data_IF_194737093898
#
_entry.id   IF_194737093898
#
_cell.length_a   1.000
_cell.length_b   1.000
_cell.length_c   1.000
_cell.angle_alpha   90.00
_cell.angle_beta   90.00
_cell.angle_gamma   90.00
#
_symmetry.space_group_name_H-M   'P 1'
#
loop_
_entity.id
_entity.type
_entity.pdbx_description
1 polymer ?
2 water ?
#
# COMPACT_ATOMS: atom_id res chain seq x y z
N UNK A 4 1.45 -13.49 27.28
CA UNK A 4 1.52 -12.03 27.45
C UNK A 4 0.43 -11.34 26.62
N UNK A 5 0.28 -10.04 26.84
CA UNK A 5 -0.67 -9.25 26.07
C UNK A 5 -0.23 -9.17 24.62
N UNK A 6 1.06 -8.96 24.40
CA UNK A 6 1.61 -8.83 23.04
C UNK A 6 1.34 -10.12 22.29
N UNK A 7 1.48 -11.25 22.98
CA UNK A 7 1.19 -12.56 22.40
C UNK A 7 -0.19 -12.61 21.74
N UNK A 8 -1.23 -12.31 22.52
CA UNK A 8 -2.60 -12.35 22.01
C UNK A 8 -2.80 -11.34 20.88
N UNK A 9 -2.27 -10.13 21.07
CA UNK A 9 -2.32 -9.11 20.03
C UNK A 9 -1.67 -9.55 18.70
N UNK A 10 -0.54 -10.24 18.79
CA UNK A 10 0.11 -10.74 17.58
C UNK A 10 -0.81 -11.75 16.91
N UNK A 11 -1.41 -12.64 17.69
CA UNK A 11 -2.32 -13.67 17.15
C UNK A 11 -3.54 -13.05 16.49
N UNK A 12 -4.15 -12.08 17.16
CA UNK A 12 -5.35 -11.42 16.65
C UNK A 12 -5.01 -10.61 15.38
N UNK A 13 -3.94 -9.84 15.41
CA UNK A 13 -3.53 -9.10 14.21
C UNK A 13 -3.22 -10.05 13.05
N UNK A 14 -2.48 -11.13 13.31
CA UNK A 14 -2.14 -12.09 12.25
C UNK A 14 -3.39 -12.68 11.62
N UNK A 15 -4.38 -12.98 12.45
CA UNK A 15 -5.63 -13.53 11.94
C UNK A 15 -6.37 -12.53 11.08
N UNK A 16 -6.47 -11.30 11.57
CA UNK A 16 -7.09 -10.20 10.80
C UNK A 16 -6.41 -10.02 9.43
N UNK A 17 -5.09 -9.97 9.45
CA UNK A 17 -4.29 -9.86 8.22
C UNK A 17 -4.43 -11.06 7.29
N UNK A 18 -4.74 -12.22 7.85
CA UNK A 18 -4.80 -13.45 7.06
C UNK A 18 -6.17 -13.62 6.42
N UNK A 19 -7.15 -12.84 6.86
CA UNK A 19 -8.52 -13.05 6.41
C UNK A 19 -9.12 -11.89 5.63
N UNK A 20 -9.19 -10.72 6.25
CA UNK A 20 -9.80 -9.59 5.59
C UNK A 20 -9.17 -8.27 6.05
N UNK A 21 -7.86 -8.12 5.84
CA UNK A 21 -7.17 -6.93 6.35
C UNK A 21 -7.71 -5.63 5.75
N UNK A 22 -8.15 -5.65 4.49
CA UNK A 22 -8.65 -4.44 3.84
C UNK A 22 -10.12 -4.12 4.13
N UNK A 23 -10.91 -5.14 4.43
CA UNK A 23 -12.30 -4.95 4.83
C UNK A 23 -12.45 -4.61 6.29
N UNK A 24 -11.44 -4.95 7.11
CA UNK A 24 -11.52 -4.67 8.54
C UNK A 24 -10.35 -3.79 8.94
N UNK A 25 -10.09 -2.76 8.13
CA UNK A 25 -8.94 -1.89 8.32
C UNK A 25 -9.04 -1.09 9.61
N UNK A 26 -10.26 -0.67 9.95
CA UNK A 26 -10.48 0.05 11.20
C UNK A 26 -10.03 -0.75 12.42
N UNK A 27 -10.40 -2.03 12.48
CA UNK A 27 -10.03 -2.89 13.61
C UNK A 27 -8.51 -3.06 13.67
N UNK A 28 -7.90 -3.22 12.51
CA UNK A 28 -6.45 -3.33 12.43
C UNK A 28 -5.78 -2.09 13.05
N UNK A 29 -6.28 -0.92 12.66
CA UNK A 29 -5.77 0.34 13.19
C UNK A 29 -5.98 0.45 14.69
N UNK A 30 -7.20 0.12 15.12
CA UNK A 30 -7.53 0.17 16.53
C UNK A 30 -6.63 -0.76 17.34
N UNK A 31 -6.43 -1.98 16.86
CA UNK A 31 -5.52 -2.91 17.52
C UNK A 31 -4.13 -2.30 17.61
N UNK A 32 -3.65 -1.75 16.50
CA UNK A 32 -2.32 -1.14 16.45
C UNK A 32 -2.20 0.08 17.36
N UNK A 33 -3.24 0.91 17.47
CA UNK A 33 -3.14 2.07 18.37
C UNK A 33 -3.01 1.62 19.82
N UNK A 34 -3.69 0.54 20.16
CA UNK A 34 -3.73 0.09 21.54
C UNK A 34 -2.47 -0.68 21.95
N UNK A 35 -1.85 -1.36 20.98
CA UNK A 35 -0.71 -2.24 21.28
C UNK A 35 0.61 -1.79 20.69
N UNK A 36 0.55 -0.78 19.83
CA UNK A 36 1.76 -0.24 19.22
C UNK A 36 1.72 1.29 19.22
N UNK A 37 1.86 1.90 20.40
CA UNK A 37 1.77 3.36 20.49
C UNK A 37 3.00 4.11 19.96
N UNK A 38 4.13 3.41 19.81
CA UNK A 38 5.27 4.02 19.14
C UNK A 38 5.56 3.26 17.84
N UNK A 39 6.32 3.88 16.94
CA UNK A 39 6.62 3.26 15.66
C UNK A 39 7.49 2.04 15.90
N UNK A 40 8.32 2.08 16.94
CA UNK A 40 9.15 0.95 17.29
C UNK A 40 8.29 -0.24 17.72
N UNK A 41 7.21 0.05 18.44
CA UNK A 41 6.27 -0.99 18.83
C UNK A 41 5.59 -1.57 17.60
N UNK A 42 5.20 -0.68 16.68
CA UNK A 42 4.57 -1.08 15.43
C UNK A 42 5.50 -2.06 14.71
N UNK A 43 6.78 -1.70 14.60
CA UNK A 43 7.80 -2.51 13.94
C UNK A 43 7.90 -3.89 14.57
N UNK A 44 7.95 -3.92 15.89
CA UNK A 44 8.10 -5.16 16.63
C UNK A 44 6.86 -6.03 16.40
N UNK A 45 5.70 -5.39 16.38
CA UNK A 45 4.45 -6.09 16.11
C UNK A 45 4.39 -6.61 14.65
N UNK A 46 4.74 -5.77 13.70
CA UNK A 46 4.79 -6.21 12.30
C UNK A 46 5.76 -7.39 12.15
N UNK A 47 6.91 -7.30 12.81
CA UNK A 47 7.94 -8.30 12.62
C UNK A 47 7.44 -9.67 13.11
N UNK A 48 6.75 -9.68 14.24
CA UNK A 48 6.19 -10.94 14.76
C UNK A 48 5.12 -11.51 13.83
N UNK A 49 4.24 -10.65 13.32
CA UNK A 49 3.23 -11.08 12.37
C UNK A 49 3.83 -11.60 11.06
N UNK A 50 4.84 -10.89 10.55
CA UNK A 50 5.51 -11.31 9.31
C UNK A 50 6.01 -12.73 9.44
N UNK A 51 6.58 -13.05 10.61
CA UNK A 51 7.08 -14.40 10.84
C UNK A 51 5.94 -15.41 10.70
N UNK A 52 4.82 -15.13 11.35
CA UNK A 52 3.64 -15.98 11.26
C UNK A 52 3.13 -16.11 9.82
N UNK A 53 3.07 -15.00 9.10
CA UNK A 53 2.55 -15.01 7.74
C UNK A 53 3.47 -15.77 6.80
N UNK A 54 4.78 -15.61 7.00
CA UNK A 54 5.78 -16.35 6.25
C UNK A 54 5.63 -17.86 6.43
N UNK A 55 5.53 -18.30 7.68
CA UNK A 55 5.29 -19.70 7.99
C UNK A 55 4.03 -20.22 7.31
N UNK A 56 2.93 -19.48 7.47
CA UNK A 56 1.65 -19.90 6.89
C UNK A 56 1.70 -19.97 5.36
N UNK A 57 2.46 -19.06 4.75
CA UNK A 57 2.59 -19.02 3.32
C UNK A 57 3.37 -20.25 2.84
N UNK A 58 4.47 -20.52 3.53
CA UNK A 58 5.30 -21.71 3.28
C UNK A 58 4.49 -23.00 3.43
N UNK A 59 3.47 -22.99 4.28
CA UNK A 59 2.67 -24.17 4.56
C UNK A 59 1.40 -24.22 3.70
N UNK A 60 1.29 -23.28 2.77
CA UNK A 60 0.16 -23.16 1.85
C UNK A 60 -1.15 -23.05 2.62
N UNK A 61 -1.09 -22.34 3.75
CA UNK A 61 -2.27 -22.04 4.54
C UNK A 61 -2.82 -20.67 4.15
N UNK A 62 -2.02 -19.90 3.43
CA UNK A 62 -2.48 -18.65 2.84
C UNK A 62 -1.83 -18.46 1.48
N UNK A 63 -2.38 -17.57 0.68
CA UNK A 63 -1.81 -17.30 -0.64
C UNK A 63 -0.90 -16.10 -0.58
N UNK A 64 -0.07 -15.97 -1.61
CA UNK A 64 0.78 -14.80 -1.77
C UNK A 64 -0.08 -13.54 -1.95
N UNK A 65 -1.25 -13.71 -2.58
CA UNK A 65 -2.19 -12.61 -2.74
C UNK A 65 -2.63 -12.09 -1.38
N UNK A 66 -3.00 -13.01 -0.49
CA UNK A 66 -3.38 -12.65 0.88
C UNK A 66 -2.29 -11.87 1.60
N UNK A 67 -1.04 -12.30 1.45
CA UNK A 67 0.06 -11.60 2.09
C UNK A 67 0.21 -10.18 1.51
N UNK A 68 0.08 -10.07 0.19
CA UNK A 68 0.15 -8.76 -0.46
C UNK A 68 -0.91 -7.78 0.10
N UNK A 69 -2.13 -8.28 0.29
CA UNK A 69 -3.24 -7.44 0.81
C UNK A 69 -3.00 -7.05 2.27
N UNK A 70 -2.48 -7.99 3.05
CA UNK A 70 -2.09 -7.72 4.42
C UNK A 70 -1.05 -6.60 4.47
N UNK A 71 -0.02 -6.74 3.64
CA UNK A 71 1.07 -5.76 3.59
C UNK A 71 0.55 -4.36 3.26
N UNK A 72 -0.37 -4.27 2.29
CA UNK A 72 -0.92 -3.00 1.87
C UNK A 72 -1.75 -2.38 2.99
N UNK A 73 -2.53 -3.21 3.68
CA UNK A 73 -3.35 -2.71 4.79
C UNK A 73 -2.44 -2.13 5.89
N UNK A 74 -1.30 -2.76 6.10
CA UNK A 74 -0.38 -2.32 7.16
C UNK A 74 0.24 -0.97 6.77
N UNK A 75 0.48 -0.78 5.48
CA UNK A 75 0.96 0.50 4.97
C UNK A 75 -0.04 1.60 5.27
N UNK A 76 -1.30 1.36 4.95
CA UNK A 76 -2.34 2.39 5.21
C UNK A 76 -2.55 2.69 6.70
N UNK A 77 -2.56 1.65 7.52
CA UNK A 77 -2.69 1.77 8.97
C UNK A 77 -1.52 2.60 9.49
N UNK A 78 -0.32 2.25 9.06
CA UNK A 78 0.89 2.92 9.54
C UNK A 78 0.85 4.41 9.25
N UNK A 79 0.49 4.77 8.03
CA UNK A 79 0.39 6.18 7.68
C UNK A 79 -0.75 6.90 8.41
N UNK A 80 -1.78 6.15 8.81
CA UNK A 80 -2.89 6.77 9.53
C UNK A 80 -2.42 7.12 10.94
N UNK A 81 -1.68 6.20 11.55
CA UNK A 81 -1.26 6.32 12.93
C UNK A 81 0.05 7.10 13.13
N UNK A 82 1.11 6.73 12.42
CA UNK A 82 2.41 7.38 12.60
C UNK A 82 2.86 8.14 11.36
N UNK A 83 3.05 9.45 11.49
CA UNK A 83 3.46 10.29 10.38
C UNK A 83 4.19 11.55 10.85
N UNK A 84 5.26 11.35 11.61
CA UNK A 84 6.03 12.45 12.21
C UNK A 84 6.68 13.33 11.15
N UNK A 85 6.68 14.64 11.37
CA UNK A 85 7.40 15.54 10.48
C UNK A 85 8.90 15.33 10.63
N UNK A 86 9.65 15.62 9.57
CA UNK A 86 11.09 15.49 9.65
C UNK A 86 11.67 16.59 10.53
N UNK A 87 12.49 16.22 11.53
CA UNK A 87 13.08 17.19 12.44
C UNK A 87 13.86 18.26 11.68
N UNK A 88 13.45 19.52 11.84
CA UNK A 88 14.07 20.64 11.13
C UNK A 88 15.48 20.88 11.64
N UNK A 89 15.64 20.74 12.95
CA UNK A 89 16.97 20.70 13.56
C UNK A 89 17.18 19.27 14.03
N UNK A 90 18.10 18.58 13.37
CA UNK A 90 18.26 17.15 13.61
C UNK A 90 19.61 16.82 14.23
N UNK A 91 19.70 15.61 14.79
CA UNK A 91 20.96 15.14 15.36
C UNK A 91 21.83 14.55 14.26
N UNK A 92 21.25 14.39 13.07
CA UNK A 92 21.97 13.88 11.92
C UNK A 92 21.10 13.62 10.70
N UNK A 93 21.73 13.21 9.61
CA UNK A 93 21.03 12.96 8.33
C UNK A 93 21.20 11.51 7.85
N UNK A 94 20.08 10.77 7.86
CA UNK A 94 20.12 9.36 7.53
C UNK A 94 19.31 9.10 6.26
N UNK A 95 19.87 8.28 5.39
CA UNK A 95 19.15 7.86 4.21
C UNK A 95 18.68 6.43 4.40
N UNK A 96 17.39 6.21 4.25
CA UNK A 96 16.81 4.88 4.37
C UNK A 96 16.43 4.46 2.95
N UNK A 97 17.01 3.37 2.48
CA UNK A 97 16.83 3.00 1.10
C UNK A 97 16.39 1.57 0.96
N UNK A 98 15.57 1.32 -0.06
CA UNK A 98 15.19 -0.03 -0.47
C UNK A 98 16.22 -0.56 -1.46
N UNK A 99 16.23 -1.87 -1.65
CA UNK A 99 17.12 -2.51 -2.61
C UNK A 99 16.38 -2.60 -3.93
N UNK A 100 17.02 -2.18 -5.04
CA UNK A 100 16.33 -2.26 -6.34
C UNK A 100 15.83 -3.67 -6.62
N UNK A 101 14.65 -3.78 -7.21
CA UNK A 101 14.05 -5.07 -7.46
C UNK A 101 13.18 -5.50 -6.28
N UNK A 102 13.27 -4.76 -5.18
CA UNK A 102 12.48 -5.06 -3.99
C UNK A 102 11.71 -3.81 -3.57
N UNK A 103 10.72 -3.99 -2.71
CA UNK A 103 9.96 -2.84 -2.25
C UNK A 103 9.60 -2.99 -0.79
N UNK A 104 10.57 -2.71 0.07
CA UNK A 104 10.30 -2.71 1.51
C UNK A 104 9.66 -1.36 1.87
N UNK A 105 8.45 -1.16 1.38
CA UNK A 105 7.76 0.11 1.55
C UNK A 105 7.44 0.32 3.02
N UNK A 106 6.92 -0.72 3.67
CA UNK A 106 6.53 -0.63 5.08
C UNK A 106 7.78 -0.53 5.97
N UNK A 107 8.76 -1.40 5.74
CA UNK A 107 9.96 -1.40 6.55
C UNK A 107 10.74 -0.09 6.43
N UNK A 108 10.84 0.46 5.21
CA UNK A 108 11.53 1.75 5.04
C UNK A 108 10.80 2.87 5.78
N UNK A 109 9.46 2.87 5.68
CA UNK A 109 8.65 3.86 6.37
C UNK A 109 8.81 3.72 7.88
N UNK A 110 8.80 2.48 8.36
CA UNK A 110 9.00 2.19 9.78
C UNK A 110 10.33 2.72 10.26
N UNK A 111 11.38 2.48 9.49
CA UNK A 111 12.73 2.93 9.83
C UNK A 111 12.76 4.45 9.97
N UNK A 112 12.21 5.15 8.97
CA UNK A 112 12.12 6.61 9.04
C UNK A 112 11.36 7.08 10.30
N UNK A 113 10.23 6.45 10.61
CA UNK A 113 9.44 6.88 11.77
C UNK A 113 10.25 6.72 13.05
N UNK A 114 10.89 5.57 13.19
CA UNK A 114 11.67 5.31 14.40
C UNK A 114 12.83 6.28 14.55
N UNK A 115 13.50 6.59 13.45
CA UNK A 115 14.61 7.54 13.52
C UNK A 115 14.14 8.96 13.77
N UNK A 116 13.06 9.37 13.10
CA UNK A 116 12.52 10.71 13.32
C UNK A 116 12.10 10.90 14.78
N UNK A 117 11.55 9.84 15.36
CA UNK A 117 11.13 9.84 16.75
C UNK A 117 12.27 10.08 17.74
N UNK A 118 13.51 9.78 17.35
CA UNK A 118 14.64 10.06 18.23
C UNK A 118 15.50 11.21 17.74
N UNK A 119 14.99 11.93 16.75
CA UNK A 119 15.59 13.20 16.37
C UNK A 119 16.45 13.22 15.11
N UNK A 120 16.56 12.10 14.41
CA UNK A 120 17.29 12.07 13.14
C UNK A 120 16.45 12.62 12.00
N UNK A 121 17.05 13.49 11.19
CA UNK A 121 16.45 13.87 9.92
C UNK A 121 16.65 12.68 8.99
N UNK A 122 15.57 12.18 8.42
CA UNK A 122 15.67 10.99 7.59
C UNK A 122 14.93 11.17 6.29
N UNK A 123 15.45 10.56 5.24
CA UNK A 123 14.74 10.50 3.98
C UNK A 123 14.62 9.05 3.57
N UNK A 124 13.56 8.74 2.84
CA UNK A 124 13.37 7.40 2.29
C UNK A 124 13.60 7.49 0.79
N UNK A 125 14.31 6.51 0.23
CA UNK A 125 14.44 6.41 -1.23
C UNK A 125 14.28 4.95 -1.68
N UNK A 126 13.61 4.77 -2.81
CA UNK A 126 13.53 3.46 -3.42
C UNK A 126 14.22 3.58 -4.77
N UNK A 127 15.56 3.44 -4.80
CA UNK A 127 16.37 3.76 -5.98
C UNK A 127 16.30 2.69 -7.06
N UNK A 128 16.47 3.11 -8.30
CA UNK A 128 16.42 2.20 -9.43
C UNK A 128 17.65 1.33 -9.51
N UNK A 129 18.77 1.81 -8.98
CA UNK A 129 20.05 1.17 -9.22
C UNK A 129 21.11 1.69 -8.27
N UNK A 130 22.27 1.06 -8.30
CA UNK A 130 23.41 1.51 -7.52
C UNK A 130 23.80 2.93 -7.91
N UNK A 131 23.83 3.22 -9.21
CA UNK A 131 24.25 4.54 -9.68
C UNK A 131 23.32 5.64 -9.16
N UNK A 132 22.02 5.37 -9.18
CA UNK A 132 21.02 6.33 -8.73
C UNK A 132 21.15 6.64 -7.24
N UNK A 133 21.39 5.62 -6.42
CA UNK A 133 21.57 5.84 -4.99
C UNK A 133 22.87 6.58 -4.75
N UNK A 134 23.93 6.16 -5.44
CA UNK A 134 25.23 6.83 -5.33
C UNK A 134 25.12 8.32 -5.59
N UNK A 135 24.52 8.70 -6.72
CA UNK A 135 24.34 10.11 -7.05
C UNK A 135 23.55 10.81 -5.94
N UNK A 136 22.52 10.13 -5.43
CA UNK A 136 21.70 10.67 -4.35
C UNK A 136 22.54 10.86 -3.09
N UNK A 137 23.39 9.88 -2.80
CA UNK A 137 24.25 9.92 -1.62
C UNK A 137 25.23 11.10 -1.70
N UNK A 138 25.58 11.47 -2.93
CA UNK A 138 26.53 12.56 -3.17
C UNK A 138 25.88 13.92 -2.93
N UNK A 139 24.82 14.18 -3.69
CA UNK A 139 24.17 15.48 -3.71
C UNK A 139 23.71 15.91 -2.33
N UNK A 140 23.34 14.94 -1.49
CA UNK A 140 22.83 15.23 -0.16
C UNK A 140 23.86 15.01 0.93
N UNK A 141 25.07 14.59 0.55
CA UNK A 141 26.17 14.43 1.49
C UNK A 141 25.77 13.55 2.68
N UNK A 142 25.18 12.41 2.38
CA UNK A 142 24.71 11.54 3.46
C UNK A 142 25.86 10.77 4.12
N UNK A 143 25.81 10.71 5.45
CA UNK A 143 26.84 10.06 6.24
C UNK A 143 26.39 8.70 6.79
N UNK A 144 25.09 8.41 6.70
CA UNK A 144 24.58 7.11 7.15
C UNK A 144 23.47 6.59 6.24
N UNK A 145 23.64 5.37 5.76
CA UNK A 145 22.65 4.70 4.90
C UNK A 145 22.08 3.49 5.65
N UNK A 146 20.77 3.40 5.68
CA UNK A 146 20.10 2.25 6.26
C UNK A 146 19.43 1.55 5.10
N UNK A 147 19.76 0.27 4.93
CA UNK A 147 19.15 -0.56 3.89
C UNK A 147 17.99 -1.30 4.53
N UNK A 148 16.77 -1.00 4.10
CA UNK A 148 15.58 -1.57 4.71
C UNK A 148 15.31 -2.98 4.19
N UNK A 149 15.13 -3.96 5.11
CA UNK A 149 14.86 -5.32 4.64
C UNK A 149 13.39 -5.50 4.25
N UNK A 150 13.10 -6.50 3.43
CA UNK A 150 11.72 -6.88 3.16
C UNK A 150 11.37 -8.13 3.95
N UNK A 151 10.68 -7.95 5.07
CA UNK A 151 10.42 -9.06 5.99
C UNK A 151 9.41 -10.06 5.42
N UNK A 152 8.64 -9.63 4.42
CA UNK A 152 7.68 -10.53 3.75
C UNK A 152 8.10 -10.88 2.33
N UNK A 153 9.41 -10.85 2.06
CA UNK A 153 9.92 -11.41 0.81
C UNK A 153 10.85 -12.57 1.15
N UNK A 154 11.05 -13.47 0.20
CA UNK A 154 11.86 -14.66 0.42
C UNK A 154 13.35 -14.42 0.55
N UNK A 155 14.08 -15.51 0.77
CA UNK A 155 15.52 -15.50 1.05
C UNK A 155 16.41 -14.98 -0.09
N UNK A 156 15.85 -14.84 -1.30
CA UNK A 156 16.63 -14.35 -2.44
C UNK A 156 17.12 -12.91 -2.23
N UNK A 157 16.40 -12.15 -1.42
CA UNK A 157 16.78 -10.76 -1.15
C UNK A 157 18.15 -10.64 -0.47
N UNK A 158 18.58 -11.72 0.18
CA UNK A 158 19.85 -11.68 0.89
C UNK A 158 20.97 -11.48 -0.10
N UNK A 159 20.99 -12.31 -1.12
CA UNK A 159 22.01 -12.22 -2.14
C UNK A 159 21.92 -10.86 -2.81
N UNK A 160 20.70 -10.40 -3.10
CA UNK A 160 20.53 -9.13 -3.81
C UNK A 160 21.09 -8.00 -2.97
N UNK A 161 20.85 -8.06 -1.66
CA UNK A 161 21.34 -7.03 -0.76
C UNK A 161 22.86 -7.04 -0.67
N UNK A 162 23.45 -8.22 -0.47
CA UNK A 162 24.91 -8.32 -0.39
C UNK A 162 25.52 -7.73 -1.64
N UNK A 163 24.92 -8.07 -2.78
CA UNK A 163 25.45 -7.60 -4.05
C UNK A 163 25.32 -6.08 -4.17
N UNK A 164 24.18 -5.56 -3.75
CA UNK A 164 23.90 -4.13 -3.79
C UNK A 164 24.91 -3.36 -2.95
N UNK A 165 25.06 -3.78 -1.70
CA UNK A 165 25.91 -3.08 -0.76
C UNK A 165 27.38 -3.20 -1.19
N UNK A 166 27.75 -4.37 -1.71
CA UNK A 166 29.12 -4.55 -2.18
C UNK A 166 29.44 -3.65 -3.35
N UNK A 167 28.52 -3.59 -4.32
CA UNK A 167 28.74 -2.70 -5.46
C UNK A 167 28.77 -1.26 -4.96
N UNK A 168 27.89 -0.95 -4.01
CA UNK A 168 27.87 0.42 -3.48
C UNK A 168 29.21 0.81 -2.83
N UNK A 169 29.73 -0.05 -1.95
CA UNK A 169 30.99 0.23 -1.24
C UNK A 169 32.16 0.31 -2.22
N UNK A 170 32.08 -0.48 -3.28
CA UNK A 170 33.09 -0.56 -4.30
C UNK A 170 33.30 0.79 -5.00
N UNK A 171 32.33 1.69 -4.89
CA UNK A 171 32.40 2.96 -5.61
C UNK A 171 33.35 3.98 -4.97
N UNK A 172 33.92 4.83 -5.82
CA UNK A 172 34.99 5.72 -5.40
C UNK A 172 34.52 7.14 -5.07
N UNK A 173 33.21 7.36 -5.03
CA UNK A 173 32.68 8.72 -4.85
C UNK A 173 31.75 8.89 -3.66
N UNK A 174 31.93 8.07 -2.62
CA UNK A 174 31.08 8.14 -1.42
C UNK A 174 31.88 8.10 -0.10
N UNK A 175 32.68 9.14 0.18
CA UNK A 175 33.47 9.06 1.42
C UNK A 175 32.67 9.28 2.71
N UNK A 176 33.13 8.67 3.80
CA UNK A 176 32.55 8.85 5.14
C UNK A 176 31.31 8.02 5.50
N UNK A 177 31.00 7.02 4.69
CA UNK A 177 29.68 6.40 4.73
C UNK A 177 29.53 5.15 5.63
N UNK A 178 28.65 5.23 6.63
CA UNK A 178 28.28 4.06 7.41
C UNK A 178 27.09 3.33 6.80
N UNK A 179 27.16 2.00 6.76
CA UNK A 179 26.07 1.26 6.14
C UNK A 179 25.51 0.23 7.11
N UNK A 180 24.20 0.29 7.33
CA UNK A 180 23.55 -0.68 8.19
C UNK A 180 22.59 -1.53 7.40
N UNK A 181 22.61 -2.85 7.64
CA UNK A 181 21.64 -3.73 6.99
C UNK A 181 20.84 -4.49 8.05
N UNK A 182 19.70 -5.03 7.67
CA UNK A 182 18.82 -5.70 8.61
C UNK A 182 18.40 -7.08 8.12
N UNK A 183 17.24 -7.54 8.58
CA UNK A 183 16.77 -8.88 8.26
C UNK A 183 17.80 -9.97 8.57
N UNK A 184 17.76 -11.04 7.80
CA UNK A 184 18.55 -12.22 8.12
C UNK A 184 20.04 -11.95 7.98
N UNK A 185 20.40 -10.94 7.19
CA UNK A 185 21.79 -10.57 7.01
C UNK A 185 22.44 -10.07 8.28
N UNK A 186 21.66 -9.53 9.21
CA UNK A 186 22.25 -9.05 10.45
C UNK A 186 22.53 -10.21 11.39
N UNK A 187 22.22 -11.42 10.92
CA UNK A 187 22.61 -12.63 11.66
C UNK A 187 23.99 -13.15 11.20
N UNK A 188 24.55 -12.51 10.18
CA UNK A 188 25.88 -12.87 9.69
C UNK A 188 26.94 -12.55 10.73
N UNK A 189 28.02 -13.35 10.76
CA UNK A 189 29.22 -13.03 11.55
C UNK A 189 29.80 -11.70 11.09
N UNK A 190 30.33 -10.91 12.03
CA UNK A 190 30.83 -9.54 11.75
C UNK A 190 31.71 -9.45 10.50
N UNK A 191 32.69 -10.35 10.39
CA UNK A 191 33.60 -10.32 9.24
C UNK A 191 32.88 -10.53 7.91
N UNK A 192 31.85 -11.36 7.90
CA UNK A 192 31.12 -11.61 6.67
C UNK A 192 30.33 -10.37 6.30
N UNK A 193 29.80 -9.72 7.33
CA UNK A 193 29.04 -8.49 7.18
C UNK A 193 29.92 -7.37 6.62
N UNK A 194 31.11 -7.22 7.20
CA UNK A 194 32.04 -6.19 6.76
C UNK A 194 32.52 -6.45 5.36
N UNK A 195 32.70 -7.72 5.02
CA UNK A 195 33.19 -8.12 3.70
C UNK A 195 32.26 -7.62 2.59
N UNK A 196 30.96 -7.56 2.90
CA UNK A 196 29.95 -7.12 1.92
C UNK A 196 29.95 -5.62 1.71
N UNK A 197 30.56 -4.88 2.62
CA UNK A 197 30.58 -3.43 2.50
C UNK A 197 29.80 -2.77 3.63
N UNK A 198 29.00 -3.58 4.30
CA UNK A 198 28.19 -3.08 5.41
C UNK A 198 29.05 -2.89 6.64
N UNK A 199 28.57 -2.07 7.57
CA UNK A 199 29.33 -1.76 8.78
C UNK A 199 28.72 -2.39 10.03
N UNK A 200 27.41 -2.54 10.05
CA UNK A 200 26.77 -3.16 11.22
C UNK A 200 25.38 -3.60 10.86
N UNK A 201 24.79 -4.48 11.65
CA UNK A 201 23.44 -4.93 11.36
C UNK A 201 22.44 -4.58 12.46
N UNK A 202 21.17 -4.54 12.09
CA UNK A 202 20.13 -4.51 13.11
C UNK A 202 19.32 -5.80 12.98
N UNK A 203 19.37 -6.65 14.00
CA UNK A 203 18.78 -7.98 13.88
C UNK A 203 17.26 -7.93 13.80
N UNK A 204 16.68 -6.84 14.30
CA UNK A 204 15.23 -6.68 14.26
C UNK A 204 14.95 -5.21 14.01
N UNK A 205 13.85 -4.91 13.34
CA UNK A 205 13.53 -3.54 12.99
C UNK A 205 13.59 -2.60 14.18
N UNK A 206 13.05 -3.04 15.31
CA UNK A 206 12.95 -2.16 16.48
C UNK A 206 14.31 -1.76 17.02
N UNK A 207 15.37 -2.49 16.66
CA UNK A 207 16.68 -2.23 17.22
C UNK A 207 17.48 -1.24 16.39
N UNK A 208 16.88 -0.75 15.29
CA UNK A 208 17.57 0.19 14.41
C UNK A 208 18.07 1.50 15.10
N UNK A 209 17.23 2.15 15.95
CA UNK A 209 17.75 3.36 16.60
C UNK A 209 19.06 3.15 17.38
N UNK A 210 19.15 2.08 18.17
CA UNK A 210 20.37 1.77 18.90
C UNK A 210 21.55 1.36 17.98
N UNK A 211 21.25 0.67 16.88
CA UNK A 211 22.29 0.30 15.93
C UNK A 211 22.90 1.56 15.33
N UNK A 212 22.04 2.49 14.97
CA UNK A 212 22.47 3.73 14.34
C UNK A 212 23.34 4.57 15.29
N UNK A 213 22.95 4.62 16.56
CA UNK A 213 23.72 5.34 17.57
C UNK A 213 25.17 4.87 17.57
N UNK A 214 25.38 3.56 17.53
CA UNK A 214 26.73 3.00 17.57
C UNK A 214 27.67 3.50 16.44
N UNK A 215 27.15 3.61 15.23
CA UNK A 215 27.97 4.07 14.11
C UNK A 215 27.85 5.58 13.88
N UNK A 216 27.15 6.25 14.78
CA UNK A 216 26.85 7.69 14.66
C UNK A 216 26.16 8.03 13.34
N UNK B 4 -7.59 27.66 -11.77
CA UNK B 4 -8.13 26.91 -10.65
C UNK B 4 -7.05 26.14 -9.91
N UNK B 5 -5.91 25.95 -10.57
CA UNK B 5 -4.83 25.16 -10.01
C UNK B 5 -5.28 23.71 -9.90
N UNK B 6 -6.19 23.31 -10.79
CA UNK B 6 -6.70 21.95 -10.83
C UNK B 6 -5.80 21.14 -11.75
N UNK B 7 -5.56 21.67 -12.95
CA UNK B 7 -4.64 21.05 -13.89
C UNK B 7 -3.23 21.10 -13.31
N UNK B 8 -2.92 22.21 -12.64
CA UNK B 8 -1.61 22.38 -12.02
C UNK B 8 -1.39 21.35 -10.92
N UNK B 9 -2.43 21.11 -10.13
CA UNK B 9 -2.36 20.12 -9.07
C UNK B 9 -2.06 18.77 -9.67
N UNK B 10 -2.77 18.43 -10.74
CA UNK B 10 -2.58 17.17 -11.41
C UNK B 10 -1.15 17.02 -11.93
N UNK B 11 -0.66 18.06 -12.60
CA UNK B 11 0.68 18.05 -13.15
C UNK B 11 1.71 17.82 -12.05
N UNK B 12 1.63 18.65 -11.02
CA UNK B 12 2.58 18.58 -9.91
C UNK B 12 2.54 17.21 -9.22
N UNK B 13 1.33 16.74 -8.96
CA UNK B 13 1.17 15.46 -8.26
C UNK B 13 1.62 14.30 -9.14
N UNK B 14 1.29 14.38 -10.43
CA UNK B 14 1.73 13.37 -11.38
C UNK B 14 3.25 13.26 -11.39
N UNK B 15 3.91 14.41 -11.37
CA UNK B 15 5.37 14.47 -11.37
C UNK B 15 6.01 13.83 -10.11
N UNK B 16 5.42 14.10 -8.95
CA UNK B 16 5.92 13.55 -7.68
C UNK B 16 5.75 12.04 -7.68
N UNK B 17 4.59 11.59 -8.14
CA UNK B 17 4.29 10.18 -8.20
C UNK B 17 5.25 9.46 -9.17
N UNK B 18 5.75 10.19 -10.16
CA UNK B 18 6.62 9.58 -11.18
C UNK B 18 8.09 9.51 -10.76
N UNK B 19 8.48 10.34 -9.81
CA UNK B 19 9.90 10.46 -9.43
C UNK B 19 10.23 9.93 -8.03
N UNK B 20 9.48 10.37 -7.03
CA UNK B 20 9.78 9.97 -5.67
C UNK B 20 8.53 9.93 -4.81
N UNK B 21 7.54 9.10 -5.20
CA UNK B 21 6.28 9.06 -4.46
C UNK B 21 6.44 8.74 -2.98
N UNK B 22 7.24 7.74 -2.62
CA UNK B 22 7.36 7.35 -1.23
C UNK B 22 8.35 8.21 -0.44
N UNK B 23 9.31 8.84 -1.12
CA UNK B 23 10.24 9.72 -0.44
C UNK B 23 9.68 11.12 -0.21
N UNK B 24 8.74 11.51 -1.07
CA UNK B 24 8.12 12.83 -0.92
C UNK B 24 6.65 12.73 -0.55
N UNK B 25 6.32 11.65 0.17
CA UNK B 25 4.95 11.37 0.60
C UNK B 25 4.26 12.57 1.28
N UNK B 26 5.00 13.28 2.11
CA UNK B 26 4.45 14.43 2.83
C UNK B 26 3.97 15.50 1.84
N UNK B 27 4.75 15.72 0.79
CA UNK B 27 4.37 16.71 -0.23
C UNK B 27 3.19 16.19 -1.06
N UNK B 28 3.14 14.89 -1.31
CA UNK B 28 2.02 14.30 -2.03
C UNK B 28 0.74 14.53 -1.25
N UNK B 29 0.84 14.30 0.06
CA UNK B 29 -0.31 14.45 0.94
C UNK B 29 -0.78 15.89 1.07
N UNK B 30 0.17 16.81 1.18
CA UNK B 30 -0.16 18.24 1.27
C UNK B 30 -0.98 18.64 0.06
N UNK B 31 -0.51 18.22 -1.11
CA UNK B 31 -1.17 18.53 -2.36
C UNK B 31 -2.57 17.93 -2.41
N UNK B 32 -2.71 16.70 -1.92
CA UNK B 32 -3.99 16.01 -1.96
C UNK B 32 -5.01 16.57 -0.97
N UNK B 33 -4.59 16.92 0.24
CA UNK B 33 -5.54 17.48 1.20
C UNK B 33 -5.89 18.92 0.87
N UNK B 34 -5.04 19.56 0.05
CA UNK B 34 -5.29 20.93 -0.38
C UNK B 34 -6.23 20.97 -1.58
N UNK B 35 -6.30 19.88 -2.33
CA UNK B 35 -7.08 19.86 -3.55
C UNK B 35 -8.16 18.80 -3.54
N UNK B 36 -8.27 18.07 -2.44
CA UNK B 36 -9.30 17.06 -2.31
C UNK B 36 -9.95 17.03 -0.91
N UNK B 37 -10.84 17.99 -0.65
CA UNK B 37 -11.55 18.03 0.64
C UNK B 37 -12.41 16.77 0.81
N UNK B 38 -12.88 16.22 -0.30
CA UNK B 38 -13.73 15.04 -0.25
C UNK B 38 -13.07 13.89 -0.99
N UNK B 39 -13.50 12.68 -0.69
CA UNK B 39 -12.98 11.48 -1.31
C UNK B 39 -13.32 11.45 -2.80
N UNK B 40 -14.43 12.10 -3.17
CA UNK B 40 -14.81 12.21 -4.57
C UNK B 40 -13.80 13.07 -5.32
N UNK B 41 -13.29 14.11 -4.67
CA UNK B 41 -12.26 14.96 -5.23
C UNK B 41 -10.94 14.20 -5.36
N UNK B 42 -10.63 13.41 -4.34
CA UNK B 42 -9.45 12.55 -4.36
C UNK B 42 -9.54 11.64 -5.59
N UNK B 43 -10.67 10.95 -5.72
CA UNK B 43 -10.91 10.00 -6.81
C UNK B 43 -10.73 10.66 -8.17
N UNK B 44 -11.27 11.86 -8.32
CA UNK B 44 -11.16 12.60 -9.56
C UNK B 44 -9.69 12.93 -9.82
N UNK B 45 -8.99 13.36 -8.77
CA UNK B 45 -7.55 13.62 -8.84
C UNK B 45 -6.76 12.37 -9.18
N UNK B 46 -7.10 11.26 -8.54
CA UNK B 46 -6.43 10.00 -8.81
C UNK B 46 -6.55 9.57 -10.26
N UNK B 47 -7.77 9.64 -10.80
CA UNK B 47 -7.98 9.14 -12.15
C UNK B 47 -7.28 10.02 -13.17
N UNK B 48 -7.22 11.33 -12.91
CA UNK B 48 -6.50 12.24 -13.77
C UNK B 48 -5.01 11.87 -13.77
N UNK B 49 -4.46 11.62 -12.58
CA UNK B 49 -3.06 11.23 -12.47
C UNK B 49 -2.80 9.88 -13.08
N UNK B 50 -3.75 8.95 -12.91
CA UNK B 50 -3.59 7.60 -13.44
C UNK B 50 -3.50 7.65 -14.95
N UNK B 51 -4.23 8.57 -15.56
CA UNK B 51 -4.15 8.75 -17.02
C UNK B 51 -2.72 9.09 -17.42
N UNK B 52 -2.08 9.97 -16.66
CA UNK B 52 -0.74 10.41 -16.98
C UNK B 52 0.31 9.33 -16.72
N UNK B 53 0.23 8.65 -15.59
CA UNK B 53 1.17 7.59 -15.30
C UNK B 53 1.04 6.49 -16.34
N UNK B 54 -0.21 6.13 -16.68
CA UNK B 54 -0.47 5.11 -17.69
C UNK B 54 0.15 5.50 -19.04
N UNK B 55 -0.01 6.77 -19.40
CA UNK B 55 0.59 7.25 -20.64
C UNK B 55 2.12 7.20 -20.53
N UNK B 56 2.65 7.62 -19.39
CA UNK B 56 4.10 7.60 -19.16
C UNK B 56 4.65 6.18 -19.21
N UNK B 57 3.89 5.22 -18.69
CA UNK B 57 4.32 3.82 -18.75
C UNK B 57 4.31 3.38 -20.21
N UNK B 58 3.25 3.73 -20.93
CA UNK B 58 3.07 3.32 -22.30
C UNK B 58 4.19 3.86 -23.18
N UNK B 59 4.72 5.02 -22.82
CA UNK B 59 5.78 5.64 -23.59
C UNK B 59 7.16 5.29 -23.02
N UNK B 60 7.17 4.39 -22.06
CA UNK B 60 8.41 3.93 -21.41
C UNK B 60 9.19 5.05 -20.71
N UNK B 61 8.49 6.08 -20.28
CA UNK B 61 9.10 7.12 -19.45
C UNK B 61 9.19 6.70 -17.97
N UNK B 62 8.40 5.72 -17.56
CA UNK B 62 8.54 5.12 -16.24
C UNK B 62 8.36 3.62 -16.31
N UNK B 63 8.66 2.92 -15.21
CA UNK B 63 8.59 1.48 -15.17
C UNK B 63 7.35 0.98 -14.43
N UNK B 64 7.06 -0.31 -14.57
CA UNK B 64 6.02 -0.95 -13.77
C UNK B 64 6.26 -0.74 -12.28
N UNK B 65 7.52 -0.88 -11.85
CA UNK B 65 7.88 -0.67 -10.44
C UNK B 65 7.51 0.73 -9.99
N UNK B 66 7.85 1.75 -10.79
CA UNK B 66 7.48 3.12 -10.47
C UNK B 66 5.97 3.33 -10.32
N UNK B 67 5.18 2.70 -11.20
CA UNK B 67 3.73 2.79 -11.09
C UNK B 67 3.30 2.11 -9.79
N UNK B 68 3.89 0.97 -9.50
CA UNK B 68 3.59 0.25 -8.27
C UNK B 68 3.87 1.10 -7.02
N UNK B 69 5.02 1.76 -6.99
CA UNK B 69 5.40 2.62 -5.86
C UNK B 69 4.42 3.82 -5.70
N UNK B 70 4.02 4.39 -6.83
CA UNK B 70 3.05 5.48 -6.82
C UNK B 70 1.69 5.02 -6.31
N UNK B 71 1.31 3.82 -6.71
CA UNK B 71 0.03 3.28 -6.28
C UNK B 71 -0.01 3.10 -4.76
N UNK B 72 1.07 2.55 -4.19
CA UNK B 72 1.12 2.33 -2.74
C UNK B 72 1.12 3.67 -2.02
N UNK B 73 1.89 4.62 -2.57
CA UNK B 73 1.97 5.97 -1.99
C UNK B 73 0.58 6.60 -1.88
N UNK B 74 -0.21 6.44 -2.93
CA UNK B 74 -1.56 6.98 -3.00
C UNK B 74 -2.46 6.34 -1.93
N UNK B 75 -2.29 5.04 -1.73
CA UNK B 75 -3.05 4.34 -0.70
C UNK B 75 -2.75 4.93 0.68
N UNK B 76 -1.46 5.10 1.00
CA UNK B 76 -1.07 5.65 2.30
C UNK B 76 -1.54 7.10 2.45
N UNK B 77 -1.55 7.83 1.34
CA UNK B 77 -1.99 9.22 1.37
C UNK B 77 -3.48 9.27 1.67
N UNK B 78 -4.24 8.40 1.00
CA UNK B 78 -5.69 8.36 1.18
C UNK B 78 -6.10 8.07 2.61
N UNK B 79 -5.57 7.01 3.21
CA UNK B 79 -5.92 6.65 4.58
C UNK B 79 -5.53 7.77 5.56
N UNK B 80 -4.37 8.39 5.32
CA UNK B 80 -3.94 9.57 6.07
C UNK B 80 -4.98 10.69 6.04
N UNK B 81 -5.54 10.94 4.85
CA UNK B 81 -6.48 12.05 4.68
C UNK B 81 -7.93 11.65 4.93
N UNK B 82 -8.41 10.61 4.25
CA UNK B 82 -9.81 10.23 4.37
C UNK B 82 -10.05 8.88 5.06
N UNK B 83 -10.94 8.87 6.06
CA UNK B 83 -11.22 7.62 6.81
C UNK B 83 -12.53 7.67 7.60
N UNK B 84 -13.65 7.76 6.91
CA UNK B 84 -14.96 7.85 7.56
C UNK B 84 -15.43 6.52 8.17
N UNK B 85 -16.04 6.58 9.36
CA UNK B 85 -16.65 5.36 9.92
C UNK B 85 -17.99 5.12 9.26
N UNK B 86 -18.57 3.94 9.46
CA UNK B 86 -19.93 3.67 8.98
C UNK B 86 -20.90 4.73 9.50
N UNK B 87 -21.93 5.07 8.70
CA UNK B 87 -22.97 5.98 9.16
C UNK B 87 -23.74 5.35 10.31
N UNK B 88 -24.21 6.16 11.26
CA UNK B 88 -24.98 5.64 12.38
C UNK B 88 -26.22 4.91 11.89
N UNK B 89 -27.04 5.62 11.11
CA UNK B 89 -28.23 5.01 10.51
C UNK B 89 -28.15 5.15 9.00
N UNK B 90 -27.88 4.03 8.33
CA UNK B 90 -27.59 4.04 6.90
C UNK B 90 -28.83 4.17 6.03
N UNK B 91 -28.61 4.45 4.74
CA UNK B 91 -29.68 4.43 3.75
C UNK B 91 -29.72 3.06 3.11
N UNK B 92 -28.67 2.27 3.37
CA UNK B 92 -28.60 0.91 2.85
C UNK B 92 -27.22 0.28 3.04
N UNK B 93 -27.14 -1.02 2.77
CA UNK B 93 -25.89 -1.76 2.89
C UNK B 93 -25.28 -2.03 1.51
N UNK B 94 -24.03 -1.58 1.33
CA UNK B 94 -23.31 -1.78 0.09
C UNK B 94 -22.04 -2.59 0.33
N UNK B 95 -21.84 -3.60 -0.52
CA UNK B 95 -20.60 -4.37 -0.54
C UNK B 95 -19.75 -3.96 -1.76
N UNK B 96 -18.52 -3.55 -1.49
CA UNK B 96 -17.58 -3.13 -2.54
C UNK B 96 -16.48 -4.18 -2.70
N UNK B 97 -16.39 -4.76 -3.90
CA UNK B 97 -15.59 -5.93 -4.14
C UNK B 97 -14.73 -5.80 -5.39
N UNK B 98 -13.54 -6.37 -5.33
CA UNK B 98 -12.68 -6.52 -6.50
C UNK B 98 -12.92 -7.83 -7.24
N UNK B 99 -12.46 -7.88 -8.48
CA UNK B 99 -12.48 -9.12 -9.27
C UNK B 99 -11.34 -10.01 -8.79
N UNK B 100 -11.64 -11.28 -8.49
CA UNK B 100 -10.67 -12.26 -7.98
C UNK B 100 -9.42 -12.25 -8.85
N UNK B 101 -8.25 -12.26 -8.24
CA UNK B 101 -7.02 -12.25 -9.01
C UNK B 101 -6.54 -10.81 -9.22
N UNK B 102 -7.40 -9.84 -8.90
CA UNK B 102 -7.04 -8.43 -9.03
C UNK B 102 -7.06 -7.69 -7.69
N UNK B 103 -6.43 -6.53 -7.62
CA UNK B 103 -6.44 -5.82 -6.35
C UNK B 103 -6.64 -4.32 -6.48
N UNK B 104 -7.89 -3.90 -6.70
CA UNK B 104 -8.26 -2.49 -6.82
C UNK B 104 -8.33 -1.84 -5.43
N UNK B 105 -7.22 -1.91 -4.71
CA UNK B 105 -7.15 -1.47 -3.33
C UNK B 105 -7.59 -0.02 -3.12
N UNK B 106 -6.98 0.89 -3.89
CA UNK B 106 -7.30 2.29 -3.77
C UNK B 106 -8.74 2.54 -4.21
N UNK B 107 -9.08 2.01 -5.39
CA UNK B 107 -10.39 2.26 -5.98
C UNK B 107 -11.51 1.81 -5.06
N UNK B 108 -11.42 0.59 -4.57
CA UNK B 108 -12.38 0.06 -3.60
C UNK B 108 -12.48 0.96 -2.38
N UNK B 109 -11.33 1.38 -1.83
CA UNK B 109 -11.39 2.22 -0.62
C UNK B 109 -11.95 3.61 -0.94
N UNK B 110 -11.64 4.12 -2.14
CA UNK B 110 -12.19 5.39 -2.59
C UNK B 110 -13.70 5.24 -2.75
N UNK B 111 -14.14 4.12 -3.30
CA UNK B 111 -15.57 3.86 -3.47
C UNK B 111 -16.30 3.87 -2.14
N UNK B 112 -15.74 3.15 -1.16
CA UNK B 112 -16.33 3.10 0.17
C UNK B 112 -16.43 4.47 0.81
N UNK B 113 -15.42 5.31 0.61
CA UNK B 113 -15.39 6.63 1.26
C UNK B 113 -16.46 7.55 0.67
N UNK B 114 -16.75 7.37 -0.60
CA UNK B 114 -17.76 8.18 -1.27
C UNK B 114 -19.16 7.81 -0.80
N UNK B 115 -19.39 6.50 -0.67
CA UNK B 115 -20.72 6.01 -0.30
C UNK B 115 -21.02 6.19 1.18
N UNK B 116 -19.99 6.13 2.02
CA UNK B 116 -20.15 6.43 3.44
C UNK B 116 -20.44 7.91 3.62
N UNK B 117 -19.86 8.72 2.74
CA UNK B 117 -20.01 10.17 2.79
C UNK B 117 -21.46 10.62 2.61
N UNK B 118 -22.30 9.76 2.02
CA UNK B 118 -23.70 10.11 1.80
C UNK B 118 -24.65 9.08 2.39
N UNK B 119 -24.17 8.32 3.37
CA UNK B 119 -25.07 7.54 4.21
C UNK B 119 -25.25 6.06 3.92
N UNK B 120 -24.31 5.45 3.20
CA UNK B 120 -24.36 4.01 3.00
C UNK B 120 -23.44 3.32 3.99
N UNK B 121 -23.91 2.23 4.58
CA UNK B 121 -23.03 1.38 5.36
C UNK B 121 -22.25 0.46 4.43
N UNK B 122 -20.95 0.71 4.28
CA UNK B 122 -20.14 0.01 3.29
C UNK B 122 -19.14 -0.96 3.90
N UNK B 123 -18.85 -2.01 3.15
CA UNK B 123 -17.80 -2.96 3.51
C UNK B 123 -16.98 -3.28 2.26
N UNK B 124 -15.65 -3.30 2.41
CA UNK B 124 -14.74 -3.65 1.31
C UNK B 124 -14.34 -5.12 1.38
N UNK B 125 -14.35 -5.81 0.24
CA UNK B 125 -13.92 -7.21 0.18
C UNK B 125 -13.05 -7.50 -1.06
N UNK B 126 -11.96 -8.22 -0.84
CA UNK B 126 -11.10 -8.65 -1.93
C UNK B 126 -11.13 -10.16 -2.02
N UNK B 127 -12.07 -10.70 -2.80
CA UNK B 127 -12.42 -12.12 -2.71
C UNK B 127 -11.48 -13.00 -3.50
N UNK B 128 -11.14 -14.16 -2.93
CA UNK B 128 -10.28 -15.12 -3.59
C UNK B 128 -10.93 -15.70 -4.85
N UNK B 129 -12.27 -15.74 -4.87
CA UNK B 129 -12.99 -16.41 -5.94
C UNK B 129 -14.46 -15.98 -6.02
N UNK B 130 -15.15 -16.38 -7.08
CA UNK B 130 -16.58 -16.10 -7.20
C UNK B 130 -17.34 -16.78 -6.06
N UNK B 131 -17.02 -18.04 -5.82
CA UNK B 131 -17.68 -18.84 -4.79
C UNK B 131 -17.53 -18.21 -3.41
N UNK B 132 -16.35 -17.64 -3.13
CA UNK B 132 -16.07 -17.02 -1.84
C UNK B 132 -16.87 -15.74 -1.69
N UNK B 133 -16.94 -14.98 -2.78
CA UNK B 133 -17.77 -13.78 -2.83
C UNK B 133 -19.25 -14.09 -2.63
N UNK B 134 -19.76 -15.08 -3.37
CA UNK B 134 -21.18 -15.46 -3.24
C UNK B 134 -21.54 -15.84 -1.80
N UNK B 135 -20.66 -16.59 -1.16
CA UNK B 135 -20.85 -16.99 0.23
C UNK B 135 -20.97 -15.76 1.11
N UNK B 136 -20.15 -14.75 0.85
CA UNK B 136 -20.18 -13.50 1.59
C UNK B 136 -21.52 -12.80 1.41
N UNK B 137 -21.92 -12.66 0.15
CA UNK B 137 -23.17 -12.01 -0.23
C UNK B 137 -24.38 -12.54 0.56
N UNK B 138 -24.58 -13.85 0.49
CA UNK B 138 -25.66 -14.50 1.24
C UNK B 138 -25.56 -14.20 2.72
N UNK B 139 -24.41 -14.54 3.30
CA UNK B 139 -24.21 -14.40 4.74
C UNK B 139 -24.47 -12.98 5.24
N UNK B 140 -24.16 -11.99 4.42
CA UNK B 140 -24.35 -10.60 4.80
C UNK B 140 -25.66 -10.05 4.27
N UNK B 141 -26.36 -10.87 3.49
CA UNK B 141 -27.64 -10.51 2.88
C UNK B 141 -27.62 -9.14 2.19
N UNK B 142 -26.48 -8.79 1.59
CA UNK B 142 -26.36 -7.50 0.92
C UNK B 142 -27.17 -7.45 -0.37
N UNK B 143 -27.64 -6.27 -0.74
CA UNK B 143 -28.52 -6.12 -1.90
C UNK B 143 -27.86 -5.36 -3.02
N UNK B 144 -26.71 -4.74 -2.73
CA UNK B 144 -25.97 -4.05 -3.77
C UNK B 144 -24.49 -4.38 -3.73
N UNK B 145 -23.93 -4.72 -4.90
CA UNK B 145 -22.51 -5.03 -5.02
C UNK B 145 -21.87 -4.10 -6.04
N UNK B 146 -20.87 -3.34 -5.61
CA UNK B 146 -20.10 -2.50 -6.51
C UNK B 146 -18.80 -3.18 -6.86
N UNK B 147 -18.58 -3.45 -8.14
CA UNK B 147 -17.33 -4.07 -8.58
C UNK B 147 -16.32 -2.97 -8.83
N UNK B 148 -15.33 -2.85 -7.94
CA UNK B 148 -14.36 -1.77 -8.08
C UNK B 148 -13.38 -2.08 -9.18
N UNK B 149 -13.23 -1.16 -10.15
CA UNK B 149 -12.31 -1.32 -11.28
C UNK B 149 -10.88 -1.02 -10.87
N UNK B 150 -9.91 -1.74 -11.45
CA UNK B 150 -8.50 -1.41 -11.27
C UNK B 150 -8.14 -0.43 -12.35
N UNK B 151 -7.78 0.79 -11.98
CA UNK B 151 -7.61 1.86 -12.97
C UNK B 151 -6.17 2.24 -13.25
N UNK B 152 -5.22 1.71 -12.46
CA UNK B 152 -3.80 2.03 -12.70
C UNK B 152 -2.89 0.83 -12.97
N UNK B 153 -2.98 -0.22 -12.17
CA UNK B 153 -2.20 -1.42 -12.48
C UNK B 153 -3.04 -2.67 -12.25
N UNK B 154 -2.62 -3.79 -12.80
CA UNK B 154 -3.39 -5.03 -12.72
C UNK B 154 -4.83 -4.82 -13.20
N UNK B 155 -4.97 -4.11 -14.31
CA UNK B 155 -6.29 -3.80 -14.86
C UNK B 155 -7.04 -5.08 -15.26
N UNK B 156 -8.36 -4.97 -15.30
CA UNK B 156 -9.23 -6.05 -15.73
C UNK B 156 -9.56 -5.89 -17.21
N UNK B 157 -9.14 -6.87 -18.00
CA UNK B 157 -9.61 -7.02 -19.36
C UNK B 157 -11.14 -7.06 -19.34
N UNK B 158 -11.76 -6.41 -20.32
CA UNK B 158 -13.22 -6.28 -20.34
C UNK B 158 -13.91 -7.64 -20.23
N UNK B 159 -13.38 -8.63 -20.96
CA UNK B 159 -14.00 -9.95 -20.97
C UNK B 159 -13.89 -10.62 -19.60
N UNK B 160 -12.88 -10.23 -18.83
CA UNK B 160 -12.71 -10.80 -17.49
C UNK B 160 -13.74 -10.29 -16.48
N UNK B 161 -14.03 -9.00 -16.50
CA UNK B 161 -15.06 -8.47 -15.60
C UNK B 161 -16.42 -9.04 -16.01
N UNK B 162 -16.66 -9.13 -17.31
CA UNK B 162 -17.91 -9.66 -17.82
C UNK B 162 -18.14 -11.08 -17.34
N UNK B 163 -17.10 -11.92 -17.46
CA UNK B 163 -17.19 -13.31 -17.04
C UNK B 163 -17.46 -13.42 -15.53
N UNK B 164 -16.76 -12.59 -14.76
CA UNK B 164 -16.98 -12.51 -13.33
C UNK B 164 -18.42 -12.14 -13.00
N UNK B 165 -18.93 -11.10 -13.65
CA UNK B 165 -20.31 -10.68 -13.40
C UNK B 165 -21.29 -11.79 -13.77
N UNK B 166 -21.07 -12.38 -14.94
CA UNK B 166 -21.86 -13.52 -15.41
C UNK B 166 -21.91 -14.67 -14.41
N UNK B 167 -20.73 -15.05 -13.91
CA UNK B 167 -20.59 -16.16 -12.98
C UNK B 167 -21.38 -15.94 -11.71
N UNK B 168 -21.35 -14.70 -11.22
CA UNK B 168 -22.12 -14.31 -10.07
C UNK B 168 -23.60 -14.47 -10.35
N UNK B 169 -24.04 -14.01 -11.51
CA UNK B 169 -25.44 -14.12 -11.89
C UNK B 169 -25.83 -15.57 -12.11
N UNK B 170 -24.91 -16.36 -12.65
CA UNK B 170 -25.19 -17.73 -13.05
C UNK B 170 -25.68 -18.58 -11.90
N UNK B 171 -25.31 -18.18 -10.69
CA UNK B 171 -25.73 -18.89 -9.49
C UNK B 171 -27.20 -18.62 -9.15
N UNK B 172 -27.80 -19.53 -8.38
CA UNK B 172 -29.21 -19.40 -8.02
C UNK B 172 -29.42 -18.98 -6.57
N UNK B 173 -28.33 -18.60 -5.91
CA UNK B 173 -28.40 -18.17 -4.52
C UNK B 173 -28.23 -16.65 -4.38
N UNK B 174 -28.55 -15.91 -5.44
CA UNK B 174 -28.52 -14.45 -5.42
C UNK B 174 -29.82 -13.87 -6.00
N UNK B 175 -30.73 -13.44 -5.11
CA UNK B 175 -32.02 -12.89 -5.56
C UNK B 175 -32.08 -11.36 -5.55
N UNK B 176 -32.42 -10.77 -6.69
CA UNK B 176 -32.59 -9.32 -6.80
C UNK B 176 -31.39 -8.51 -6.32
N UNK B 177 -30.19 -8.96 -6.69
CA UNK B 177 -28.96 -8.29 -6.30
C UNK B 177 -28.65 -7.17 -7.29
N UNK B 178 -28.23 -6.01 -6.79
CA UNK B 178 -27.85 -4.92 -7.67
C UNK B 178 -26.34 -4.93 -7.92
N UNK B 179 -25.93 -5.13 -9.17
CA UNK B 179 -24.52 -5.13 -9.51
C UNK B 179 -24.12 -3.89 -10.30
N UNK B 180 -23.16 -3.13 -9.79
CA UNK B 180 -22.64 -1.96 -10.47
C UNK B 180 -21.18 -2.17 -10.90
N UNK B 181 -20.88 -1.85 -12.16
CA UNK B 181 -19.52 -2.03 -12.69
C UNK B 181 -18.91 -0.72 -13.15
N UNK B 182 -17.58 -0.63 -13.10
CA UNK B 182 -16.88 0.59 -13.46
C UNK B 182 -15.85 0.39 -14.54
N UNK B 183 -14.91 1.32 -14.61
CA UNK B 183 -13.86 1.27 -15.62
C UNK B 183 -14.38 1.14 -17.04
N UNK B 184 -13.68 0.35 -17.84
CA UNK B 184 -13.98 0.15 -19.25
C UNK B 184 -15.40 -0.41 -19.54
N UNK B 185 -15.92 -1.27 -18.67
CA UNK B 185 -17.27 -1.80 -18.87
C UNK B 185 -18.35 -0.74 -18.90
N UNK B 186 -18.12 0.37 -18.20
CA UNK B 186 -19.12 1.43 -18.16
C UNK B 186 -19.15 2.25 -19.44
N UNK B 187 -18.32 1.89 -20.41
CA UNK B 187 -18.33 2.55 -21.71
C UNK B 187 -19.18 1.77 -22.70
N UNK B 188 -19.72 0.64 -22.24
CA UNK B 188 -20.63 -0.17 -23.05
C UNK B 188 -22.01 0.45 -23.10
N UNK B 189 -22.75 0.19 -24.18
CA UNK B 189 -24.16 0.63 -24.26
C UNK B 189 -24.96 0.06 -23.11
N UNK B 190 -26.02 0.76 -22.69
CA UNK B 190 -26.90 0.31 -21.61
C UNK B 190 -27.45 -1.07 -21.92
N UNK B 191 -27.85 -1.28 -23.16
CA UNK B 191 -28.38 -2.56 -23.63
C UNK B 191 -27.39 -3.70 -23.37
N UNK B 192 -26.19 -3.55 -23.92
CA UNK B 192 -25.19 -4.60 -23.82
C UNK B 192 -24.70 -4.78 -22.39
N UNK B 193 -25.05 -3.83 -21.54
CA UNK B 193 -24.66 -3.89 -20.13
C UNK B 193 -25.59 -4.80 -19.34
N UNK B 194 -26.90 -4.56 -19.45
CA UNK B 194 -27.88 -5.40 -18.75
C UNK B 194 -27.81 -6.83 -19.26
N UNK B 195 -27.32 -6.98 -20.49
CA UNK B 195 -27.10 -8.29 -21.07
C UNK B 195 -25.98 -9.01 -20.34
N UNK B 196 -25.05 -8.23 -19.80
CA UNK B 196 -23.89 -8.78 -19.09
C UNK B 196 -24.22 -9.18 -17.67
N UNK B 197 -25.26 -8.58 -17.10
CA UNK B 197 -25.68 -8.89 -15.76
C UNK B 197 -25.49 -7.74 -14.81
N UNK B 198 -24.85 -6.67 -15.28
CA UNK B 198 -24.73 -5.44 -14.49
C UNK B 198 -26.01 -4.60 -14.59
N UNK B 199 -26.41 -3.99 -13.50
CA UNK B 199 -27.61 -3.15 -13.47
C UNK B 199 -27.29 -1.70 -13.80
N UNK B 200 -26.05 -1.30 -13.60
CA UNK B 200 -25.60 0.05 -13.92
C UNK B 200 -24.09 0.11 -14.01
N UNK B 201 -23.60 0.96 -14.90
CA UNK B 201 -22.17 1.24 -14.98
C UNK B 201 -21.89 2.61 -14.40
N UNK B 202 -20.67 2.81 -13.89
CA UNK B 202 -20.21 4.14 -13.51
C UNK B 202 -18.88 4.44 -14.22
N UNK B 203 -18.93 5.39 -15.15
CA UNK B 203 -17.79 5.66 -16.05
C UNK B 203 -16.55 6.14 -15.31
N UNK B 204 -16.77 6.85 -14.21
CA UNK B 204 -15.68 7.28 -13.34
C UNK B 204 -16.07 7.01 -11.90
N UNK B 205 -15.06 6.92 -11.03
CA UNK B 205 -15.30 6.61 -9.61
C UNK B 205 -16.29 7.57 -8.96
N UNK B 206 -16.08 8.87 -9.19
CA UNK B 206 -16.92 9.87 -8.56
C UNK B 206 -18.38 9.76 -9.00
N UNK B 207 -18.63 9.14 -10.15
CA UNK B 207 -20.01 9.00 -10.63
C UNK B 207 -20.74 7.83 -9.97
N UNK B 208 -20.05 7.14 -9.06
CA UNK B 208 -20.66 5.99 -8.39
C UNK B 208 -21.88 6.30 -7.50
N UNK B 209 -21.78 7.34 -6.64
CA UNK B 209 -22.94 7.61 -5.79
C UNK B 209 -24.22 7.90 -6.59
N UNK B 210 -24.13 8.75 -7.61
CA UNK B 210 -25.29 9.01 -8.46
C UNK B 210 -25.83 7.71 -9.05
N UNK B 211 -24.93 6.88 -9.59
CA UNK B 211 -25.34 5.61 -10.17
C UNK B 211 -26.00 4.68 -9.14
N UNK B 212 -25.48 4.72 -7.92
CA UNK B 212 -25.97 3.84 -6.88
C UNK B 212 -27.40 4.20 -6.48
N UNK B 213 -27.70 5.50 -6.46
CA UNK B 213 -29.03 5.96 -6.10
C UNK B 213 -30.08 5.56 -7.12
N UNK B 214 -29.69 5.50 -8.40
CA UNK B 214 -30.63 5.23 -9.49
C UNK B 214 -31.11 3.78 -9.51
N UNK B 215 -30.41 2.91 -8.79
CA UNK B 215 -30.66 1.47 -8.90
C UNK B 215 -31.05 0.81 -7.57
N UNK B 216 -30.70 1.44 -6.46
CA UNK B 216 -30.99 0.87 -5.14
C UNK B 216 -31.94 1.75 -4.33
#
# INVERSE_FOLDING_TARGET
>A
AGHSGRAKAVARLSDLLSTDPLGRLTEVEELLRAHAPTAADFARLFEACAERLTRALAEDRISRMQVTLAYSALQMALRRIHHLPDPQKSVGAVLVAGVPGHKPILEAALAAEMLRAVGWSTSVVHPESVAALAARLKTSRTSTLVVAPSLLEGTEQEADTLRFVSALRARTDLPGLSILVGGRLAQLPPSKLKDSGADAGFAHLALLPAALARVA
>B
AGHSGRAKAVARLSDLLSTDPLGRLTEVEELLRAHAPTAADFARLFEACAERLTRALAEDRISRMQVTLAYSALQMALRRIHHLPDPQKSVGAVLVAGVPGHKPILEAALAAEMLRAVGWSTSVVHPESVAALAARLKTSRTSTLVVAPSLLEGTEQEADTLRFVSALRARTDLPGLSILVGGRLAQLPPSKLKDSGADAGFAHLALLPAALARVA
#
